data_IF_097404938095
#
_entry.id   IF_097404938095
#
_cell.length_a   1.000
_cell.length_b   1.000
_cell.length_c   1.000
_cell.angle_alpha   90.00
_cell.angle_beta   90.00
_cell.angle_gamma   90.00
#
_symmetry.space_group_name_H-M   'P 1'
#
loop_
_entity.id
_entity.type
_entity.pdbx_description
1 polymer ?
#
# COMPACT_ATOMS: atom_id res chain seq x y z
N UNK A 1 28.32 3.48 -11.15
CA UNK A 1 27.02 3.29 -10.55
C UNK A 1 26.34 4.81 -10.66
N UNK A 2 25.35 5.03 -10.76
CA UNK A 2 24.34 6.35 -11.35
C UNK A 2 24.21 7.29 -10.18
N UNK A 3 24.69 8.34 -9.57
CA UNK A 3 24.20 9.15 -8.38
C UNK A 3 23.11 9.15 -8.46
N UNK A 4 22.31 9.55 -9.21
CA UNK A 4 20.53 10.10 -8.98
C UNK A 4 19.78 8.68 -8.70
N UNK A 5 20.42 7.60 -9.33
CA UNK A 5 19.16 6.11 -8.45
C UNK A 5 19.61 5.98 -7.12
N UNK A 6 20.74 6.70 -6.48
CA UNK A 6 20.53 6.69 -4.95
C UNK A 6 19.97 7.34 -4.30
N UNK A 7 19.89 9.07 -4.74
CA UNK A 7 19.07 10.04 -4.41
C UNK A 7 17.24 9.18 -4.67
N UNK A 8 17.02 8.63 -5.41
CA UNK A 8 15.63 8.27 -5.40
C UNK A 8 15.51 6.93 -4.30
N UNK A 9 16.48 6.35 -4.46
CA UNK A 9 16.02 5.56 -3.40
C UNK A 9 16.23 5.76 -2.05
N UNK A 10 17.31 6.72 -1.62
CA UNK A 10 17.13 7.10 -0.06
C UNK A 10 15.66 8.17 -0.14
N UNK A 11 15.28 8.87 -1.10
CA UNK A 11 14.17 9.34 -0.57
C UNK A 11 12.79 8.65 -0.61
N UNK A 12 12.65 7.07 -1.64
CA UNK A 12 11.71 6.25 -1.30
C UNK A 12 11.70 5.85 -0.22
N UNK A 13 13.05 5.30 0.64
CA UNK A 13 13.31 4.70 1.74
C UNK A 13 12.40 5.54 2.81
N UNK A 14 12.88 7.01 2.89
CA UNK A 14 12.79 7.71 4.14
C UNK A 14 10.98 7.81 4.16
N UNK A 15 10.53 7.67 2.58
CA UNK A 15 8.83 7.81 2.86
C UNK A 15 8.15 6.36 3.41
N UNK A 16 8.93 5.76 3.37
CA UNK A 16 8.30 4.18 3.52
C UNK A 16 8.78 4.23 5.32
N UNK A 17 9.79 4.63 5.74
CA UNK A 17 10.63 5.13 6.75
C UNK A 17 9.70 5.40 7.82
N UNK A 18 9.02 6.84 6.76
CA UNK A 18 8.11 8.31 7.66
C UNK A 18 6.54 6.75 8.21
N UNK A 19 6.44 6.39 6.90
CA UNK A 19 4.95 5.76 7.45
C UNK A 19 5.20 4.79 8.16
N UNK A 20 6.19 3.77 8.24
CA UNK A 20 6.25 2.72 9.39
C UNK A 20 6.38 3.45 10.85
N UNK A 21 7.09 4.58 10.79
CA UNK A 21 7.03 5.04 11.86
C UNK A 21 5.90 5.93 12.77
N UNK A 22 4.81 6.20 11.63
CA UNK A 22 3.58 6.38 11.94
C UNK A 22 3.00 5.37 12.39
N UNK A 23 2.98 4.29 11.79
CA UNK A 23 2.50 2.76 11.97
C UNK A 23 2.77 2.84 13.10
N UNK A 24 4.01 2.13 14.00
CA UNK A 24 4.87 2.00 15.15
C UNK A 24 4.61 2.90 16.48
N UNK A 25 4.20 4.34 15.99
CA UNK A 25 3.58 5.55 17.23
C UNK A 25 2.36 5.74 17.02
N UNK A 26 1.79 7.02 16.47
CA UNK A 26 0.97 8.00 16.27
C UNK A 26 -0.17 7.65 15.64
N UNK A 27 -0.24 6.11 14.98
CA UNK A 27 -1.23 5.48 13.95
C UNK A 27 -1.72 3.96 14.54
N UNK A 28 -0.78 3.99 15.52
CA UNK A 28 -0.73 2.04 16.01
C UNK A 28 -2.39 2.01 16.46
N UNK A 29 -3.21 3.18 16.98
CA UNK A 29 -4.58 2.56 17.39
C UNK A 29 -5.48 2.28 15.95
N UNK A 30 -4.57 2.68 14.56
CA UNK A 30 -5.73 2.69 13.60
C UNK A 30 -5.27 1.31 12.76
N UNK A 31 -6.85 0.21 12.52
CA UNK A 31 -6.83 -1.06 12.41
C UNK A 31 -5.19 -1.42 11.08
N UNK A 32 -5.04 -0.34 10.34
CA UNK A 32 -4.32 -1.06 9.23
C UNK A 32 -2.52 -0.96 9.73
N UNK A 33 -2.94 0.47 10.42
CA UNK A 33 -1.44 1.09 10.97
C UNK A 33 -0.93 0.04 11.99
N UNK A 34 -1.84 -0.51 13.23
CA UNK A 34 -1.48 -1.87 13.92
C UNK A 34 -1.35 -2.80 13.10
N UNK A 35 -1.97 -3.17 12.21
CA UNK A 35 -1.75 -4.34 11.09
C UNK A 35 -0.11 -4.37 10.71
N UNK A 36 0.31 -3.05 10.15
CA UNK A 36 1.69 -2.85 9.68
C UNK A 36 2.82 -3.13 10.53
N UNK A 37 2.22 -2.39 11.62
CA UNK A 37 3.11 -2.40 12.87
C UNK A 37 3.29 -4.02 13.40
N UNK A 38 2.57 -4.65 13.78
CA UNK A 38 2.13 -6.04 13.79
C UNK A 38 3.36 -7.13 13.15
N UNK A 39 2.43 -6.64 11.19
CA UNK A 39 3.42 -7.58 10.41
C UNK A 39 4.23 -6.78 9.50
N UNK A 40 5.34 -5.98 10.76
CA UNK A 40 6.25 -5.32 10.02
C UNK A 40 7.26 -5.68 8.71
N UNK A 41 7.51 -6.88 8.99
CA UNK A 41 8.31 -7.96 8.02
C UNK A 41 7.38 -7.77 6.19
N UNK A 42 5.96 -7.99 6.26
CA UNK A 42 5.75 -7.55 5.48
C UNK A 42 5.39 -6.49 4.61
N UNK A 43 5.31 -5.13 5.84
CA UNK A 43 5.73 -4.18 4.84
C UNK A 43 7.17 -3.56 4.54
N UNK A 44 7.98 -4.34 5.25
CA UNK A 44 9.88 -4.24 4.60
C UNK A 44 9.60 -5.02 3.40
N UNK A 45 9.11 -5.72 3.57
CA UNK A 45 9.34 -6.82 1.60
C UNK A 45 8.43 -5.97 1.22
N UNK A 46 7.80 -4.98 1.08
CA UNK A 46 7.54 -4.14 -0.16
C UNK A 46 7.61 -2.86 -0.38
N UNK A 47 8.30 -2.57 1.05
CA UNK A 47 9.39 -1.63 0.55
C UNK A 47 10.85 -2.00 0.10
N UNK A 48 11.39 -3.16 0.30
CA UNK A 48 12.39 -3.79 -0.54
C UNK A 48 12.56 -3.79 -1.67
N UNK A 49 10.97 -4.13 -2.45
CA UNK A 49 10.40 -4.74 -3.55
C UNK A 49 10.64 -2.98 -4.39
N UNK A 50 10.04 -2.18 -3.70
CA UNK A 50 10.13 -1.05 -4.11
C UNK A 50 11.38 -0.13 -4.83
N UNK A 51 12.30 -0.20 -3.89
CA UNK A 51 14.06 0.07 -3.20
C UNK A 51 14.67 -0.62 -4.86
N UNK A 52 14.29 -2.19 -4.73
CA UNK A 52 15.09 -2.89 -5.84
C UNK A 52 14.38 -2.77 -7.39
N UNK A 53 13.40 -2.03 -7.44
CA UNK A 53 12.62 -1.75 -8.38
C UNK A 53 13.81 -0.66 -9.64
N UNK A 54 14.32 0.36 -8.31
CA UNK A 54 15.22 1.69 -8.59
C UNK A 54 16.03 0.71 -9.70
N UNK A 55 17.01 -0.11 -8.62
CA UNK A 55 18.40 -0.62 -9.58
C UNK A 55 18.27 -1.49 -10.72
N UNK A 56 16.81 -2.09 -11.00
CA UNK A 56 16.06 -2.80 -12.19
C UNK A 56 16.21 -1.99 -12.54
N UNK A 57 15.86 -0.49 -13.06
CA UNK A 57 15.95 0.52 -14.20
C UNK A 57 14.00 0.88 -14.37
N UNK A 58 13.48 0.38 -13.19
CA UNK A 58 12.07 0.43 -13.14
C UNK A 58 11.35 1.06 -12.40
N UNK A 59 11.87 2.56 -12.68
CA UNK A 59 11.79 3.74 -11.82
C UNK A 59 10.34 4.44 -11.71
N UNK A 60 9.55 4.23 -12.96
CA UNK A 60 8.39 4.43 -12.67
C UNK A 60 7.34 2.93 -12.09
N UNK A 61 7.68 2.40 -11.78
CA UNK A 61 6.96 0.97 -11.50
C UNK A 61 7.41 1.37 -9.88
N UNK A 62 8.83 1.60 -9.72
CA UNK A 62 8.85 1.80 -8.00
C UNK A 62 8.22 3.11 -7.62
N UNK A 63 8.10 4.58 -7.96
CA UNK A 63 7.62 5.49 -7.71
C UNK A 63 6.29 5.38 -7.72
N UNK A 64 5.36 4.42 -8.69
CA UNK A 64 3.83 4.20 -8.30
C UNK A 64 3.74 3.23 -7.16
N UNK A 65 4.20 1.82 -7.15
CA UNK A 65 4.18 1.31 -6.40
C UNK A 65 4.73 1.92 -4.75
N UNK A 66 5.31 2.77 -4.35
CA UNK A 66 5.71 3.26 -3.28
C UNK A 66 4.57 4.67 -3.04
N UNK A 67 3.77 5.18 -4.08
CA UNK A 67 2.40 5.91 -3.81
C UNK A 67 1.47 5.06 -3.76
N UNK A 68 1.10 4.05 -3.85
CA UNK A 68 0.28 3.11 -4.08
C UNK A 68 0.57 2.43 -2.34
N UNK A 69 1.25 2.41 -2.12
CA UNK A 69 1.52 1.56 -0.45
C UNK A 69 1.02 2.82 0.41
N UNK A 70 1.84 3.82 0.03
CA UNK A 70 1.07 5.26 1.38
C UNK A 70 0.14 5.56 1.04
N UNK A 71 -0.78 5.50 0.22
CA UNK A 71 -2.19 6.11 -0.16
C UNK A 71 -2.88 5.07 -0.09
N UNK A 72 -2.63 4.04 0.01
CA UNK A 72 -3.44 2.43 0.32
C UNK A 72 -3.29 2.23 1.31
N UNK A 73 -2.58 2.91 2.33
CA UNK A 73 -2.85 2.30 3.72
C UNK A 73 -3.68 2.81 4.26
N UNK A 74 -3.36 4.49 4.29
CA UNK A 74 -4.21 5.97 4.39
C UNK A 74 -5.90 5.29 4.15
N UNK A 75 -6.36 4.88 2.88
CA UNK A 75 -7.53 4.44 1.72
C UNK A 75 -8.32 3.71 2.41
N UNK A 76 -7.65 2.42 2.59
CA UNK A 76 -7.80 1.38 3.07
C UNK A 76 -7.94 1.24 5.00
N UNK A 77 -7.24 1.99 5.50
CA UNK A 77 -8.05 2.08 6.50
C UNK A 77 -9.44 3.52 7.14
N UNK A 78 -9.47 4.02 6.19
CA UNK A 78 -10.58 4.70 6.85
C UNK A 78 -12.17 4.44 5.65
N UNK A 79 -11.01 4.03 4.42
CA UNK A 79 -12.87 3.12 3.98
C UNK A 79 -13.35 1.58 4.14
N UNK A 80 -12.05 0.45 4.69
CA UNK A 80 -12.24 -0.20 5.25
C UNK A 80 -13.28 -0.03 6.74
N UNK A 81 -12.90 1.01 7.27
CA UNK A 81 -13.96 1.20 8.73
C UNK A 81 -15.00 1.80 8.23
N UNK A 82 -14.72 2.24 7.26
CA UNK A 82 -16.31 2.93 6.89
C UNK A 82 -17.27 1.70 6.32
N UNK A 83 -16.74 0.96 5.20
CA UNK A 83 -17.24 -0.64 4.83
C UNK A 83 -17.71 -1.05 5.95
N UNK A 84 -16.78 -1.61 7.11
CA UNK A 84 -17.21 -2.37 8.29
C UNK A 84 -18.52 -1.83 8.87
N UNK A 85 -18.31 -0.25 9.24
CA UNK A 85 -19.30 0.84 10.18
C UNK A 85 -20.57 0.33 9.33
N UNK A 86 -21.04 0.52 8.23
CA UNK A 86 -22.38 0.32 7.42
C UNK A 86 -22.45 -1.03 7.38
N UNK A 87 -21.68 -2.41 7.53
CA UNK A 87 -22.13 -3.44 7.42
C UNK A 87 -22.63 -4.09 8.65
N UNK A 88 -21.72 -3.59 9.63
CA UNK A 88 -22.13 -3.92 11.10
C UNK A 88 -23.55 -3.31 11.88
N UNK A 89 -24.02 -2.04 11.00
CA UNK A 89 -25.63 -1.74 11.02
C UNK A 89 -26.59 -2.60 10.59
N UNK A 90 -26.25 -3.68 9.73
CA UNK A 90 -27.17 -4.52 9.05
C UNK A 90 -27.22 -6.04 10.06
N UNK A 91 -26.16 -5.97 11.02
CA UNK A 91 -26.60 -7.06 11.99
C UNK A 91 -27.90 -7.31 12.99
N UNK A 92 -28.41 -8.06 12.78
CA UNK A 92 -29.97 -8.01 13.79
C UNK A 92 -29.86 -9.80 14.60
N UNK A 93 -30.67 -9.31 15.28
CA UNK A 93 -31.18 -10.76 16.51
C UNK A 93 -31.58 -11.45 15.91
N UNK A 94 -30.80 -12.67 16.24
CA UNK A 94 -31.48 -14.06 15.46
C UNK A 94 -30.35 -14.52 14.03
N UNK A 95 -29.92 -14.08 13.96
CA UNK A 95 -28.64 -13.83 12.64
C UNK A 95 -27.89 -15.69 13.00
N UNK A 96 -27.27 -15.75 11.85
CA UNK A 96 -25.87 -16.77 12.08
C UNK A 96 -25.23 -16.66 12.57
N UNK A 97 -24.06 -17.08 13.46
CA UNK A 97 -23.08 -16.85 13.87
C UNK A 97 -22.42 -16.57 12.57
N UNK A 98 -22.09 -16.91 11.54
CA UNK A 98 -21.13 -16.89 10.55
C UNK A 98 -21.64 -15.78 9.39
N UNK A 99 -23.15 -14.88 9.16
CA UNK A 99 -23.25 -14.19 8.79
C UNK A 99 -22.57 -13.22 9.54
N UNK A 100 -22.69 -12.87 10.76
CA UNK A 100 -22.87 -11.58 12.14
C UNK A 100 -20.80 -11.31 11.78
N UNK A 101 -20.10 -12.73 11.59
CA UNK A 101 -18.52 -12.81 11.36
C UNK A 101 -17.82 -12.69 9.90
N UNK A 102 -19.06 -11.75 9.15
CA UNK A 102 -19.03 -11.93 8.04
C UNK A 102 -19.52 -10.28 8.16
N UNK A 103 -19.96 -9.42 8.49
CA UNK A 103 -20.52 -8.40 8.58
C UNK A 103 -19.33 -7.50 9.54
N UNK A 104 -18.86 -8.44 10.28
CA UNK A 104 -17.68 -7.40 11.26
C UNK A 104 -16.34 -7.34 10.87
N UNK A 105 -16.08 -8.19 9.73
CA UNK A 105 -15.01 -8.12 8.68
C UNK A 105 -14.34 -6.80 8.64
N UNK A 106 -13.19 -6.09 8.30
CA UNK A 106 -12.89 -5.15 8.17
C UNK A 106 -12.05 -5.26 7.05
N UNK A 107 -12.43 -4.49 5.49
CA UNK A 107 -11.89 -5.33 4.31
C UNK A 107 -10.79 -4.12 4.21
N UNK A 108 -10.08 -3.15 4.96
CA UNK A 108 -8.88 -2.67 4.37
C UNK A 108 -7.68 -2.69 4.19
N UNK A 109 -7.63 -4.39 4.70
CA UNK A 109 -6.50 -4.71 3.86
C UNK A 109 -6.32 -4.97 2.20
N UNK A 110 -7.44 -5.63 1.46
CA UNK A 110 -7.72 -5.89 1.11
C UNK A 110 -7.49 -4.89 0.10
N UNK A 111 -8.35 -3.66 0.54
CA UNK A 111 -8.62 -2.09 -0.12
C UNK A 111 -6.63 -1.79 -0.55
N UNK A 112 -6.02 -2.03 0.87
CA UNK A 112 -4.63 -1.20 0.66
C UNK A 112 -4.17 -1.93 -0.62
N UNK A 113 -4.08 -3.52 -0.64
CA UNK A 113 -3.34 -4.83 -1.61
C UNK A 113 -4.08 -4.15 -3.21
N UNK A 114 -5.36 -4.11 -3.20
CA UNK A 114 -6.19 -3.44 -4.61
C UNK A 114 -5.23 -2.15 -4.71
N UNK A 115 -5.18 -0.81 -3.91
CA UNK A 115 -4.46 0.29 -4.74
C UNK A 115 -2.89 -0.05 -4.88
N UNK A 116 -2.40 -0.97 -4.42
CA UNK A 116 -0.77 -1.43 -4.42
C UNK A 116 -0.96 -1.77 -5.81
N UNK A 117 -2.07 -2.87 -5.86
CA UNK A 117 -2.05 -3.70 -7.43
C UNK A 117 -2.36 -2.56 -9.06
N UNK A 118 -3.31 -1.86 -8.49
CA UNK A 118 -3.56 -0.94 -9.39
C UNK A 118 -2.88 0.08 -9.70
N UNK A 119 -1.76 0.82 -8.84
CA UNK A 119 -0.62 1.56 -8.26
C UNK A 119 0.44 1.14 -9.60
N UNK A 120 1.03 -0.24 -8.92
CA UNK A 120 2.05 -0.88 -10.07
C UNK A 120 1.60 -1.02 -11.37
N UNK A 121 0.60 -1.62 -11.48
CA UNK A 121 -0.33 -1.29 -13.36
C UNK A 121 0.05 -0.16 -13.84
N UNK A 122 -0.70 0.97 -13.54
CA UNK A 122 -0.69 2.04 -13.94
C UNK A 122 1.34 2.06 -14.20
N UNK A 123 1.95 2.38 -13.15
CA UNK A 123 3.64 2.17 -13.12
C UNK A 123 4.38 1.34 -14.24
N UNK A 124 3.31 0.43 -15.06
CA UNK A 124 4.25 -0.48 -15.80
C UNK A 124 3.76 -0.13 -17.38
N UNK A 125 2.66 0.54 -17.30
CA UNK A 125 2.15 1.24 -18.63
C UNK A 125 2.89 2.49 -18.83
N UNK A 126 2.95 3.25 -17.86
CA UNK A 126 3.97 4.51 -17.74
C UNK A 126 5.04 3.94 -18.41
N UNK A 127 6.24 3.13 -17.58
CA UNK A 127 7.44 2.77 -17.58
C UNK A 127 7.70 2.26 -19.32
N UNK A 128 6.45 1.15 -19.73
CA UNK A 128 6.80 1.05 -21.44
C UNK A 128 6.11 2.10 -22.38
N UNK A 129 5.68 3.13 -22.18
CA UNK A 129 5.28 4.06 -22.78
C UNK A 129 7.03 4.81 -22.87
N UNK A 130 7.05 5.14 -21.57
CA UNK A 130 8.47 6.43 -21.98
C UNK A 130 9.38 5.63 -22.28
N UNK A 131 9.99 4.18 -22.26
CA UNK A 131 11.21 3.36 -22.65
C UNK A 131 11.18 3.15 -24.16
N UNK A 132 9.68 3.17 -24.28
CA UNK A 132 9.37 3.21 -26.28
C UNK A 132 9.96 4.94 -26.67
N UNK A 133 9.15 5.80 -26.13
CA UNK A 133 9.60 6.65 -26.66
C UNK A 133 11.07 7.63 -26.82
N UNK A 134 12.17 7.02 -25.73
CA UNK A 134 13.21 6.80 -25.95
C UNK A 134 13.78 6.00 -26.79
N UNK A 135 13.30 4.64 -27.38
CA UNK A 135 14.28 4.00 -28.43
C UNK A 135 13.76 4.70 -29.70
N UNK A 136 13.05 5.44 -29.66
CA UNK A 136 12.38 5.72 -31.56
C UNK A 136 12.64 7.12 -31.52
N UNK A 137 13.33 7.67 -30.49
CA UNK A 137 14.14 9.64 -30.52
C UNK A 137 15.54 9.30 -30.34
#
# INVERSE_FOLDING_TARGET
MNRKKYVYAVIEAVILAVVAGLAFTVLNTEYLFQWAAHNWKFYLVLGLITLLLIFLNQQFVSVFMTAGIVVGIFAGNYLGRFIKGLNEGKIMEGMKAEEVYRLQHNPGFEIWMGVILVSVVIGIVIQIIVTKKRREG
#
